data_IF_482527638112
#
_entry.id   IF_482527638112
#
_cell.length_a   1.000
_cell.length_b   1.000
_cell.length_c   1.000
_cell.angle_alpha   90.00
_cell.angle_beta   90.00
_cell.angle_gamma   90.00
#
_symmetry.space_group_name_H-M   'P 1'
#
loop_
_entity.id
_entity.type
_entity.pdbx_description
1 polymer ?
#
# COMPACT_ATOMS: atom_id res chain seq x y z
N UNK A 1 -13.96 14.29 -14.46
CA UNK A 1 -13.75 12.61 -14.11
C UNK A 1 -12.27 12.33 -14.96
N UNK A 2 -11.40 11.96 -14.22
CA UNK A 2 -10.21 11.60 -15.09
C UNK A 2 -10.64 10.04 -15.24
N UNK A 3 -9.97 9.09 -16.75
CA UNK A 3 -9.23 8.03 -16.35
C UNK A 3 -7.86 8.02 -16.48
N UNK A 4 -7.69 7.16 -15.43
CA UNK A 4 -5.81 7.43 -15.23
C UNK A 4 -6.14 6.34 -15.88
N UNK A 5 -4.55 6.40 -17.11
CA UNK A 5 -3.55 5.29 -17.34
C UNK A 5 -2.72 5.03 -16.87
N UNK A 6 -2.46 4.05 -15.46
CA UNK A 6 -0.90 3.98 -15.28
C UNK A 6 0.24 3.43 -16.12
N UNK A 7 -0.12 2.72 -17.35
CA UNK A 7 1.42 3.19 -17.90
C UNK A 7 1.92 4.36 -18.72
N UNK A 8 1.30 5.27 -17.88
CA UNK A 8 1.95 6.89 -18.41
C UNK A 8 2.06 7.47 -17.44
N UNK A 9 1.81 7.28 -16.05
CA UNK A 9 2.68 7.21 -14.87
C UNK A 9 3.64 6.70 -14.41
N UNK A 10 4.58 7.55 -13.65
CA UNK A 10 6.09 7.21 -13.06
C UNK A 10 5.76 6.24 -12.14
N UNK A 11 7.04 5.54 -12.28
CA UNK A 11 7.26 4.95 -10.90
C UNK A 11 8.16 5.76 -10.20
N UNK A 12 8.20 5.58 -8.61
CA UNK A 12 9.12 6.82 -7.92
C UNK A 12 9.40 5.78 -6.69
N UNK A 13 10.85 6.13 -6.61
CA UNK A 13 11.42 5.57 -5.32
C UNK A 13 10.78 6.30 -3.76
N UNK A 14 10.26 5.32 -2.98
CA UNK A 14 9.57 6.25 -1.96
C UNK A 14 10.36 5.91 -0.79
N UNK A 15 11.52 4.74 -0.79
CA UNK A 15 12.22 5.07 0.43
C UNK A 15 13.15 3.06 -0.36
N UNK A 16 14.69 2.69 0.21
CA UNK A 16 15.21 2.07 -0.14
C UNK A 16 13.70 0.65 0.10
N UNK A 17 13.83 -0.34 -1.22
CA UNK A 17 12.99 -1.12 -1.47
C UNK A 17 11.80 -1.35 -2.01
N UNK A 18 11.45 0.18 -1.64
CA UNK A 18 10.00 0.34 -1.80
C UNK A 18 9.90 1.42 -3.41
N UNK A 19 9.10 0.98 -4.39
CA UNK A 19 8.53 1.75 -5.46
C UNK A 19 7.08 1.97 -5.14
N UNK A 20 6.83 3.23 -6.07
CA UNK A 20 5.55 3.60 -6.02
C UNK A 20 5.08 4.02 -7.07
N UNK A 21 3.52 4.37 -7.40
CA UNK A 21 2.74 4.68 -8.28
C UNK A 21 1.73 5.41 -7.97
N UNK A 22 1.76 6.42 -7.74
CA UNK A 22 0.64 7.41 -7.47
C UNK A 22 -0.39 7.12 -8.46
N UNK A 23 -1.72 6.95 -7.86
CA UNK A 23 -2.81 6.14 -8.97
C UNK A 23 -3.80 7.51 -8.84
N UNK A 24 -4.33 7.75 -7.53
CA UNK A 24 -5.74 8.87 -7.08
C UNK A 24 -4.76 9.69 -5.94
N UNK A 25 -4.56 11.12 -6.20
CA UNK A 25 -4.16 12.26 -5.05
C UNK A 25 -4.63 13.15 -5.27
N UNK A 26 -4.28 14.18 -4.48
CA UNK A 26 -4.89 15.74 -4.59
C UNK A 26 -4.15 16.49 -5.66
N UNK A 27 -3.06 15.88 -6.34
CA UNK A 27 -2.98 16.41 -7.79
C UNK A 27 -3.26 16.09 -8.83
N UNK A 28 -4.07 14.77 -8.73
CA UNK A 28 -4.79 14.73 -10.03
C UNK A 28 -7.22 15.08 -9.24
N UNK A 29 -6.79 15.88 -8.61
CA UNK A 29 -8.25 16.35 -8.03
C UNK A 29 -8.42 15.78 -6.89
N UNK A 30 -8.01 14.65 -6.00
CA UNK A 30 -8.96 13.79 -5.57
C UNK A 30 -9.08 14.64 -3.91
N UNK A 31 -10.18 14.69 -3.12
CA UNK A 31 -10.16 15.41 -2.18
C UNK A 31 -10.36 14.27 -0.57
N UNK A 32 -10.65 13.18 -0.78
CA UNK A 32 -10.85 11.86 0.08
C UNK A 32 -10.49 10.59 -0.38
N UNK A 33 -9.91 10.86 -1.38
CA UNK A 33 -9.33 9.06 -2.01
C UNK A 33 -7.77 9.29 -2.01
N UNK A 34 -6.75 7.99 -1.51
CA UNK A 34 -5.75 8.04 -2.53
C UNK A 34 -5.33 6.74 -2.66
N UNK A 35 -4.91 6.68 -4.29
CA UNK A 35 -4.53 5.38 -4.38
C UNK A 35 -2.97 5.36 -5.22
N UNK A 36 -2.46 4.04 -4.51
CA UNK A 36 -1.03 4.06 -5.30
C UNK A 36 -1.13 2.60 -5.29
N UNK A 37 -0.06 2.10 -6.23
CA UNK A 37 0.28 1.14 -6.12
C UNK A 37 2.24 0.99 -5.61
N UNK A 38 2.11 -0.12 -4.72
CA UNK A 38 3.57 -0.02 -3.75
C UNK A 38 4.40 -1.17 -4.50
N UNK A 39 5.32 -1.41 -5.02
CA UNK A 39 6.45 -2.67 -5.00
C UNK A 39 7.22 -2.69 -4.15
N UNK A 40 7.17 -3.44 -3.23
CA UNK A 40 7.77 -3.75 -1.51
C UNK A 40 8.97 -5.22 -2.15
N UNK A 41 10.34 -4.22 -2.29
CA UNK A 41 11.35 -6.13 -2.84
C UNK A 41 11.54 -6.76 -1.41
N UNK A 42 12.36 -8.05 -1.89
CA UNK A 42 12.73 -8.54 -1.01
C UNK A 42 13.21 -8.16 0.32
N UNK A 43 13.25 -8.46 0.90
CA UNK A 43 13.68 -8.36 3.13
C UNK A 43 13.01 -6.51 3.23
N UNK A 44 12.23 -5.63 2.37
CA UNK A 44 11.92 -4.52 2.21
C UNK A 44 10.51 -4.87 3.06
N UNK A 45 10.37 -3.29 3.42
CA UNK A 45 9.63 -3.29 4.65
C UNK A 45 8.57 -1.75 4.11
N UNK A 46 6.76 -1.69 4.81
CA UNK A 46 6.43 -0.46 4.64
C UNK A 46 6.58 -0.42 6.47
N UNK A 47 7.18 0.88 6.85
CA UNK A 47 7.36 0.43 8.34
C UNK A 47 5.64 0.85 8.77
N UNK A 48 5.50 0.30 10.43
CA UNK A 48 4.57 0.28 11.04
C UNK A 48 3.61 1.85 10.93
N UNK A 49 2.66 2.27 11.15
CA UNK A 49 1.94 3.73 10.70
C UNK A 49 0.53 3.64 11.56
N UNK A 50 -0.10 4.50 11.68
CA UNK A 50 -1.29 4.96 12.24
C UNK A 50 -2.19 5.53 11.63
N UNK A 51 -3.13 5.76 10.90
CA UNK A 51 -3.82 6.90 10.55
C UNK A 51 -5.09 6.94 11.17
N UNK A 52 -4.96 8.15 12.10
CA UNK A 52 -6.29 8.13 13.16
C UNK A 52 -7.72 8.66 12.35
N UNK A 53 -7.84 8.83 11.42
CA UNK A 53 -9.03 9.82 10.56
C UNK A 53 -9.09 9.46 9.42
N UNK A 54 -8.74 8.46 9.00
CA UNK A 54 -8.18 7.40 7.63
C UNK A 54 -8.27 5.82 7.78
N UNK A 55 -9.14 5.26 6.68
CA UNK A 55 -8.88 3.94 6.46
C UNK A 55 -8.04 3.49 5.26
N UNK A 56 -7.41 2.68 5.79
CA UNK A 56 -6.53 2.03 4.53
C UNK A 56 -6.69 0.60 3.77
N UNK A 57 -7.50 0.46 3.05
CA UNK A 57 -7.56 -0.80 2.51
C UNK A 57 -6.30 -0.96 1.19
N UNK A 58 -6.13 -2.62 1.20
CA UNK A 58 -4.96 -3.00 0.61
C UNK A 58 -4.85 -4.18 -0.56
N UNK A 59 -4.90 -4.18 -1.84
CA UNK A 59 -4.75 -5.67 -2.34
C UNK A 59 -3.71 -5.92 -2.76
N UNK A 60 -3.66 -7.25 -2.30
CA UNK A 60 -2.49 -8.31 -2.75
C UNK A 60 -3.04 -8.33 -3.89
N UNK A 61 -1.90 -8.02 -5.10
CA UNK A 61 -1.58 -8.37 -6.88
C UNK A 61 -1.04 -9.36 -6.83
N UNK A 62 0.25 -9.41 -6.53
CA UNK A 62 1.35 -10.58 -6.44
C UNK A 62 1.71 -10.81 -5.34
N UNK A 63 2.58 -11.77 -5.65
CA UNK A 63 3.82 -12.00 -3.80
C UNK A 63 3.46 -11.95 -2.84
N UNK A 64 3.79 -12.08 -2.32
CA UNK A 64 3.14 -12.80 -0.52
C UNK A 64 4.01 -11.65 0.22
N UNK A 65 3.10 -10.74 1.47
CA UNK A 65 3.06 -10.25 2.00
C UNK A 65 3.13 -10.64 3.49
N UNK A 66 4.17 -10.40 5.03
CA UNK A 66 3.11 -9.94 6.15
C UNK A 66 2.87 -8.96 6.81
N UNK A 67 1.67 -9.27 6.93
CA UNK A 67 1.00 -7.96 7.69
C UNK A 67 1.09 -7.81 9.13
N UNK A 68 1.15 -6.36 9.57
CA UNK A 68 0.58 -6.27 10.84
C UNK A 68 -0.56 -5.44 11.00
N UNK A 69 -1.27 -6.15 11.19
CA UNK A 69 -2.66 -5.36 11.33
C UNK A 69 -3.36 -5.49 13.27
N UNK A 70 -3.69 -4.38 13.74
CA UNK A 70 -3.60 -3.87 14.54
C UNK A 70 -2.37 -4.66 15.73
N UNK A 71 -2.97 -5.78 16.01
CA UNK A 71 -1.79 -6.79 16.83
C UNK A 71 -1.81 -8.12 16.52
N UNK A 72 -2.21 -8.14 15.35
CA UNK A 72 -2.10 -9.34 14.55
C UNK A 72 -0.88 -9.51 13.66
N UNK A 73 0.07 -10.42 13.19
CA UNK A 73 0.81 -11.05 12.18
C UNK A 73 0.03 -11.76 11.72
N UNK A 74 -0.44 -11.68 10.07
CA UNK A 74 -0.90 -12.59 9.26
C UNK A 74 0.13 -12.54 7.47
N UNK A 75 0.17 -13.95 7.29
CA UNK A 75 0.46 -13.82 6.03
C UNK A 75 -0.28 -13.67 4.90
N UNK A 76 -0.78 -12.60 3.93
CA UNK A 76 -1.44 -12.07 2.74
C UNK A 76 -0.58 -12.36 1.47
N UNK A 77 -1.32 -13.36 0.45
CA UNK A 77 -1.28 -13.16 -0.97
C UNK A 77 -2.07 -12.95 -2.17
N UNK A 78 -1.90 -13.05 -3.22
CA UNK A 78 -2.81 -12.46 -4.30
C UNK A 78 -4.09 -13.10 -4.40
N UNK A 79 -4.88 -11.69 -4.42
CA UNK A 79 -6.15 -11.97 -4.05
C UNK A 79 -6.99 -11.56 -2.44
N UNK A 80 -6.01 -11.50 -1.55
CA UNK A 80 -6.41 -10.94 -0.35
C UNK A 80 -6.63 -10.00 0.16
N UNK A 81 -7.73 -9.04 0.20
CA UNK A 81 -8.08 -7.71 0.77
C UNK A 81 -8.17 -7.43 1.78
N UNK A 82 -7.03 -6.74 2.61
CA UNK A 82 -6.50 -5.89 3.87
C UNK A 82 -7.86 -4.77 4.16
N UNK A 83 -8.13 -4.57 5.19
CA UNK A 83 -8.97 -3.32 5.65
C UNK A 83 -8.27 -3.17 6.97
N UNK A 84 -7.92 -1.62 7.34
CA UNK A 84 -7.14 -1.32 8.36
C UNK A 84 -8.61 -0.22 8.57
N UNK A 85 -9.21 -0.39 9.64
CA UNK A 85 -9.86 0.84 9.81
C UNK A 85 -9.02 2.17 10.09
N UNK A 86 -9.54 3.29 10.66
CA UNK A 86 -8.93 4.61 10.75
C UNK A 86 -8.78 4.00 12.20
N UNK A 87 -7.51 4.79 12.62
CA UNK A 87 -6.37 4.42 14.12
C UNK A 87 -5.90 2.97 14.22
N UNK A 88 -6.21 2.18 13.02
CA UNK A 88 -5.76 0.66 12.94
C UNK A 88 -4.18 0.65 12.45
N UNK A 89 -3.52 0.38 13.46
CA UNK A 89 -1.33 0.19 13.10
C UNK A 89 -1.91 -1.47 12.02
N UNK A 90 -0.93 -0.55 11.25
CA UNK A 90 -0.36 -1.62 10.23
C UNK A 90 0.19 -1.46 9.59
N UNK A 91 1.64 -2.14 9.04
CA UNK A 91 2.62 -2.18 8.17
C UNK A 91 2.73 -3.47 7.49
N UNK A 92 3.33 -3.18 6.50
CA UNK A 92 3.95 -5.01 5.54
C UNK A 92 5.79 -4.86 5.63
N UNK A 93 5.66 -6.56 5.76
CA UNK A 93 7.16 -6.85 5.23
C UNK A 93 7.79 -8.26 4.46
N UNK A 94 7.93 -7.70 2.89
CA UNK A 94 8.09 -8.36 2.13
C UNK A 94 9.82 -9.60 2.76
N UNK A 95 9.66 -10.64 3.23
CA UNK A 95 10.85 -11.70 3.44
C UNK A 95 10.73 -13.24 2.64
N UNK A 96 10.73 -13.01 1.43
CA UNK A 96 10.48 -13.41 0.47
C UNK A 96 11.04 -13.10 -0.98
N UNK A 97 11.45 -13.79 -1.31
CA UNK A 97 12.68 -13.82 -2.84
C UNK A 97 12.12 -12.75 -3.65
#
# INVERSE_FOLDING_TARGET
MPIIKKQDLSKEAAAPGLETCLLVSAGQGSQSLHIEEVTVAPNARIPRSINPHTEVAVIVQEGRLDVLLGRERITIGPGDTLLAPAGTAHGFLNRYE
#
